data_IF_450157037414
#
_entry.id   IF_450157037414
#
_cell.length_a   1.000
_cell.length_b   1.000
_cell.length_c   1.000
_cell.angle_alpha   90.00
_cell.angle_beta   90.00
_cell.angle_gamma   90.00
#
_symmetry.space_group_name_H-M   'P 1'
#
loop_
_entity.id
_entity.type
_entity.pdbx_description
1 polymer ?
#
# COMPACT_ATOMS: atom_id res chain seq x y z
N UNK A 1 7.73 76.77 10.28
CA UNK A 1 7.02 76.17 9.24
C UNK A 1 6.19 74.79 9.43
N UNK A 2 4.73 75.15 9.33
CA UNK A 2 4.02 73.80 9.19
C UNK A 2 3.79 73.27 7.97
N UNK A 3 3.89 71.80 7.95
CA UNK A 3 3.73 70.85 7.03
C UNK A 3 2.19 70.37 7.43
N UNK A 4 1.57 70.48 5.66
CA UNK A 4 0.29 70.11 5.93
C UNK A 4 0.09 68.52 6.00
N UNK A 5 -1.01 67.92 6.75
CA UNK A 5 -1.12 66.39 7.17
C UNK A 5 -1.83 66.36 5.32
N UNK A 6 -0.84 64.80 4.90
CA UNK A 6 -1.60 64.71 3.81
C UNK A 6 -2.18 63.30 3.72
N UNK A 7 -3.91 63.66 3.84
CA UNK A 7 -4.84 62.37 3.79
C UNK A 7 -4.71 61.38 2.72
N UNK A 8 -3.78 60.19 2.78
CA UNK A 8 -3.99 59.37 1.73
C UNK A 8 -5.02 57.98 1.97
N UNK A 9 -6.24 58.13 0.79
CA UNK A 9 -7.32 57.60 1.10
C UNK A 9 -6.15 56.22 0.15
N UNK A 10 -6.58 55.09 0.95
CA UNK A 10 -5.82 53.71 0.13
C UNK A 10 -7.26 53.15 -0.72
N UNK A 11 -7.86 52.87 -1.30
CA UNK A 11 -8.99 52.05 -2.02
C UNK A 11 -8.60 50.65 -1.88
N UNK A 12 -9.52 50.47 -0.65
CA UNK A 12 -9.74 48.86 -0.55
C UNK A 12 -10.89 47.96 -1.68
N UNK A 13 -9.16 47.56 -2.30
CA UNK A 13 -10.21 46.23 -2.99
C UNK A 13 -11.05 45.22 -2.51
N UNK A 14 -12.43 45.56 -2.65
CA UNK A 14 -13.24 44.14 -2.21
C UNK A 14 -13.03 43.21 -3.16
N UNK A 15 -12.00 42.00 -3.14
CA UNK A 15 -12.55 40.98 -4.02
C UNK A 15 -13.24 40.58 -3.68
N UNK A 16 -14.37 40.23 -4.36
CA UNK A 16 -15.62 39.57 -4.29
C UNK A 16 -14.67 38.11 -4.79
N UNK A 17 -15.05 37.39 -3.93
CA UNK A 17 -14.84 35.79 -3.83
C UNK A 17 -15.90 35.49 -5.10
N UNK A 18 -16.54 34.90 -6.05
CA UNK A 18 -17.31 34.45 -6.89
C UNK A 18 -16.93 32.93 -6.15
N UNK A 19 -17.87 32.64 -5.62
CA UNK A 19 -18.57 30.74 -4.90
C UNK A 19 -18.88 30.63 -6.78
N UNK A 20 -18.34 30.35 -7.17
CA UNK A 20 -18.84 29.16 -8.56
C UNK A 20 -18.87 27.98 -7.76
N UNK A 21 -20.13 27.92 -7.44
CA UNK A 21 -21.06 27.14 -6.93
C UNK A 21 -21.60 25.58 -7.84
N UNK A 22 -19.80 25.30 -8.41
CA UNK A 22 -19.81 23.87 -9.00
C UNK A 22 -20.30 22.81 -8.01
N UNK A 23 -21.70 22.71 -7.35
CA UNK A 23 -21.75 20.80 -7.03
C UNK A 23 -20.96 20.46 -7.62
N UNK A 24 -19.96 19.73 -6.90
CA UNK A 24 -18.94 18.50 -7.72
C UNK A 24 -20.09 17.01 -7.58
N UNK A 25 -21.09 17.12 -8.53
CA UNK A 25 -21.67 15.87 -8.20
C UNK A 25 -20.54 14.95 -8.17
N UNK A 26 -20.28 14.26 -7.59
CA UNK A 26 -19.42 13.08 -7.68
C UNK A 26 -20.10 12.33 -8.80
N UNK A 27 -19.33 11.71 -10.09
CA UNK A 27 -19.70 11.20 -11.07
C UNK A 27 -20.38 9.28 -10.30
N UNK A 28 -21.60 8.95 -9.77
CA UNK A 28 -21.99 7.95 -9.84
C UNK A 28 -21.23 6.23 -10.04
N UNK A 29 -20.42 6.47 -11.28
CA UNK A 29 -20.02 5.53 -11.94
C UNK A 29 -18.41 4.44 -11.05
N UNK A 30 -18.73 4.27 -9.74
CA UNK A 30 -17.71 3.48 -9.46
C UNK A 30 -17.85 2.13 -9.58
N UNK A 31 -16.84 2.03 -10.68
CA UNK A 31 -17.12 0.41 -11.48
C UNK A 31 -16.03 -0.42 -10.70
N UNK A 32 -16.44 -1.73 -10.28
CA UNK A 32 -15.12 -2.63 -9.43
C UNK A 32 -14.23 -3.05 -10.98
N UNK A 33 -13.42 -2.98 -11.15
CA UNK A 33 -12.21 -3.28 -11.96
C UNK A 33 -11.10 -4.56 -11.28
N UNK A 34 -11.39 -4.90 -10.45
CA UNK A 34 -10.51 -6.06 -10.13
C UNK A 34 -11.61 -7.02 -8.55
N UNK A 35 -12.38 -7.85 -9.05
CA UNK A 35 -12.62 -8.93 -7.82
C UNK A 35 -12.08 -10.16 -8.09
N UNK A 36 -11.39 -10.35 -6.54
CA UNK A 36 -10.55 -11.68 -6.18
C UNK A 36 -11.34 -12.77 -5.70
N UNK A 37 -12.28 -13.65 -5.70
CA UNK A 37 -13.70 -14.20 -5.46
C UNK A 37 -12.79 -15.57 -4.70
N UNK A 38 -13.08 -15.76 -3.52
CA UNK A 38 -12.56 -17.25 -2.85
C UNK A 38 -12.76 -18.22 -3.32
N UNK A 39 -12.05 -18.95 -3.74
CA UNK A 39 -12.28 -20.34 -4.25
C UNK A 39 -11.84 -21.97 -3.80
N UNK A 40 -11.91 -23.20 -3.97
CA UNK A 40 -11.16 -24.19 -3.05
C UNK A 40 -9.53 -24.12 -2.88
N UNK A 41 -8.73 -23.58 -3.90
CA UNK A 41 -7.37 -23.20 -4.06
C UNK A 41 -6.84 -22.22 -4.16
N UNK A 42 -7.85 -20.72 -3.38
CA UNK A 42 -7.85 -19.60 -2.76
C UNK A 42 -9.03 -19.12 -1.73
N UNK A 43 -8.90 -19.86 -0.49
CA UNK A 43 -10.42 -19.58 0.62
C UNK A 43 -10.16 -18.14 0.74
N UNK A 44 -9.39 -16.94 0.55
CA UNK A 44 -9.33 -15.94 0.89
C UNK A 44 -7.98 -15.35 0.53
N UNK A 45 -8.31 -14.51 0.12
CA UNK A 45 -7.29 -13.35 0.02
C UNK A 45 -7.42 -12.03 1.09
N UNK A 46 -6.65 -11.61 1.84
CA UNK A 46 -6.44 -10.17 2.59
C UNK A 46 -5.33 -10.04 2.69
N UNK A 47 -5.27 -8.57 3.27
CA UNK A 47 -4.30 -7.94 3.74
C UNK A 47 -3.11 -7.03 2.40
N UNK A 48 -3.19 -6.01 2.03
CA UNK A 48 -2.72 -5.81 1.15
C UNK A 48 -2.25 -4.52 0.45
N UNK A 49 -1.29 -4.12 -0.50
CA UNK A 49 -0.50 -2.85 -0.37
C UNK A 49 -0.07 -2.22 -1.79
N UNK A 50 -0.39 -1.34 -1.90
CA UNK A 50 -0.19 -0.66 -3.23
C UNK A 50 0.93 0.31 -3.63
N UNK A 51 2.02 0.12 -4.40
CA UNK A 51 2.95 1.34 -4.69
C UNK A 51 3.10 1.82 -6.35
N UNK A 52 2.95 3.09 -6.53
CA UNK A 52 3.27 3.41 -7.97
C UNK A 52 5.33 2.81 -8.71
N UNK A 53 5.14 2.12 -9.41
CA UNK A 53 6.54 1.80 -10.31
C UNK A 53 6.53 3.24 -10.82
N UNK A 54 8.23 3.22 -10.87
CA UNK A 54 8.83 4.14 -11.66
C UNK A 54 8.35 4.58 -12.89
N UNK A 55 7.86 3.59 -13.88
CA UNK A 55 7.55 3.50 -14.82
C UNK A 55 5.84 3.76 -15.31
N UNK A 56 5.38 4.33 -13.86
CA UNK A 56 3.92 4.83 -13.67
C UNK A 56 3.03 4.03 -13.43
N UNK A 57 3.83 2.45 -13.41
CA UNK A 57 2.44 1.40 -13.16
C UNK A 57 2.38 1.50 -11.99
N UNK A 58 1.02 0.39 -11.73
CA UNK A 58 0.89 0.26 -9.97
C UNK A 58 0.82 -1.22 -9.60
N UNK A 59 1.84 -1.51 -8.77
CA UNK A 59 1.81 -2.88 -8.32
C UNK A 59 1.24 -3.00 -7.19
N UNK A 60 0.50 -3.74 -7.05
CA UNK A 60 -0.39 -3.80 -5.98
C UNK A 60 0.04 -5.75 -5.51
N UNK A 61 0.09 -5.58 -4.21
CA UNK A 61 0.73 -7.10 -3.27
C UNK A 61 0.18 -7.41 -2.02
N UNK A 62 -0.46 -8.72 -2.28
CA UNK A 62 -1.72 -8.97 -1.27
C UNK A 62 -1.28 -10.60 -0.53
N UNK A 63 -2.02 -10.62 0.13
CA UNK A 63 -1.96 -12.18 1.31
C UNK A 63 -2.71 -13.03 0.67
N UNK A 64 -2.18 -14.26 -0.64
CA UNK A 64 -3.11 -14.87 -1.17
C UNK A 64 -3.17 -16.74 0.22
N UNK A 65 -4.18 -16.80 0.58
CA UNK A 65 -4.29 -17.87 1.27
C UNK A 65 -4.34 -19.39 0.33
N UNK A 66 -3.66 -20.36 0.64
CA UNK A 66 -3.99 -21.75 0.39
C UNK A 66 -4.72 -23.14 0.94
N UNK A 67 -4.41 -23.02 2.59
CA UNK A 67 -4.98 -23.71 3.30
C UNK A 67 -6.32 -23.35 4.14
N UNK A 68 -6.76 -22.49 3.87
CA UNK A 68 -7.99 -22.01 4.78
C UNK A 68 -8.33 -20.46 4.90
N UNK A 69 -9.16 -20.56 5.37
CA UNK A 69 -9.63 -18.86 4.91
C UNK A 69 -9.23 -18.01 6.96
N UNK A 70 -8.46 -18.97 7.81
CA UNK A 70 -8.27 -18.50 9.27
C UNK A 70 -6.80 -17.64 9.06
N UNK A 71 -6.35 -16.62 10.36
CA UNK A 71 -5.31 -16.16 10.50
C UNK A 71 -4.34 -16.89 10.15
N UNK A 72 -3.91 -18.13 10.66
CA UNK A 72 -2.93 -19.14 10.49
C UNK A 72 -2.89 -20.32 9.35
N UNK A 73 -3.71 -20.06 8.53
CA UNK A 73 -3.89 -20.87 7.68
C UNK A 73 -2.58 -20.32 6.48
N UNK A 74 -1.88 -21.39 5.90
CA UNK A 74 -0.92 -20.72 4.98
C UNK A 74 -1.14 -20.22 3.70
N UNK A 75 -0.45 -19.07 3.39
CA UNK A 75 -0.84 -17.89 2.65
C UNK A 75 1.12 -17.62 2.22
N UNK A 76 0.63 -17.27 0.89
CA UNK A 76 1.96 -16.45 0.37
C UNK A 76 1.60 -15.11 -0.20
N UNK A 77 2.54 -14.23 -0.68
CA UNK A 77 2.44 -12.94 -1.18
C UNK A 77 2.45 -12.85 -2.53
N UNK A 78 1.10 -12.62 -3.34
CA UNK A 78 0.73 -12.67 -4.60
C UNK A 78 0.94 -11.08 -5.36
N UNK A 79 0.94 -11.06 -6.24
CA UNK A 79 1.33 -9.43 -6.80
C UNK A 79 0.27 -9.77 -8.37
N UNK A 80 -0.34 -8.31 -8.70
CA UNK A 80 -0.96 -7.87 -10.17
C UNK A 80 -0.44 -6.72 -10.39
N UNK A 81 0.11 -6.41 -11.52
CA UNK A 81 0.21 -5.03 -12.13
C UNK A 81 -1.31 -4.43 -12.97
N UNK A 82 -0.91 -2.82 -12.26
CA UNK A 82 -1.74 -2.11 -13.34
C UNK A 82 -1.17 -1.50 -13.97
N UNK A 83 -1.52 -1.35 -15.70
CA UNK A 83 -0.55 -0.51 -16.63
C UNK A 83 -1.09 0.77 -16.89
N UNK A 84 -2.99 0.90 -16.47
CA UNK A 84 -3.48 1.74 -16.71
C UNK A 84 -4.61 2.68 -16.07
N UNK A 85 -3.93 3.13 -14.64
CA UNK A 85 -4.08 3.51 -13.63
C UNK A 85 -5.29 2.76 -12.94
N UNK A 86 -4.96 1.66 -13.02
CA UNK A 86 -6.00 0.90 -12.11
C UNK A 86 -7.17 0.23 -12.65
N UNK A 87 -7.10 0.57 -14.14
CA UNK A 87 -8.75 0.33 -14.58
C UNK A 87 -8.18 -1.12 -15.25
N UNK A 88 -7.73 -1.81 -15.88
CA UNK A 88 -7.18 -3.10 -15.85
C UNK A 88 -6.17 -3.73 -15.09
N UNK A 89 -5.75 -5.22 -14.59
CA UNK A 89 -5.23 -5.44 -13.65
C UNK A 89 -4.50 -6.87 -14.71
N UNK A 90 -2.82 -7.42 -14.44
CA UNK A 90 -2.64 -8.48 -14.69
C UNK A 90 -3.08 -9.91 -14.06
N UNK A 91 -2.85 -11.02 -14.81
CA UNK A 91 -3.08 -11.99 -14.08
C UNK A 91 -1.74 -12.03 -12.77
N UNK A 92 -2.30 -12.70 -11.49
CA UNK A 92 -1.91 -13.14 -10.57
C UNK A 92 -0.27 -13.60 -10.83
N UNK A 93 0.67 -13.21 -10.10
CA UNK A 93 1.95 -14.27 -10.00
C UNK A 93 2.32 -14.09 -8.56
N UNK A 94 3.30 -14.90 -8.06
CA UNK A 94 3.90 -14.86 -6.73
C UNK A 94 5.25 -13.79 -6.65
N UNK A 95 4.99 -13.33 -5.64
CA UNK A 95 5.74 -12.22 -5.39
C UNK A 95 6.84 -13.65 -4.26
N UNK A 96 6.44 -13.61 -3.06
CA UNK A 96 7.02 -14.41 -2.05
C UNK A 96 6.42 -15.69 -1.60
N UNK A 97 6.75 -16.54 -1.96
CA UNK A 97 6.23 -18.12 -1.26
C UNK A 97 6.52 -17.81 0.62
N UNK A 98 5.44 -18.52 1.34
CA UNK A 98 5.18 -18.83 2.66
C UNK A 98 6.91 -19.41 3.18
N UNK A 99 7.44 -18.44 3.52
CA UNK A 99 8.61 -18.47 4.35
C UNK A 99 8.53 -19.31 5.73
N UNK A 100 7.48 -18.86 6.60
CA UNK A 100 6.71 -19.37 8.00
C UNK A 100 6.97 -20.83 7.94
N UNK A 101 6.59 -21.34 8.90
CA UNK A 101 5.68 -22.30 9.76
C UNK A 101 4.51 -22.55 9.62
N UNK A 102 3.44 -21.33 9.44
CA UNK A 102 2.26 -21.46 9.18
C UNK A 102 2.22 -20.28 7.86
N UNK A 103 2.41 -18.67 8.00
CA UNK A 103 1.98 -18.23 7.13
C UNK A 103 2.71 -16.82 6.77
N UNK A 104 2.89 -16.64 5.86
CA UNK A 104 3.76 -15.08 5.13
C UNK A 104 2.51 -14.45 4.74
N UNK A 105 2.12 -13.03 5.03
CA UNK A 105 1.15 -11.94 5.08
C UNK A 105 1.29 -10.69 5.64
N UNK A 106 -0.17 -9.87 5.66
CA UNK A 106 -0.18 -8.68 6.38
C UNK A 106 1.40 -8.19 5.59
N UNK A 107 0.93 -7.61 4.27
CA UNK A 107 1.59 -6.91 3.37
C UNK A 107 1.82 -5.02 3.51
N UNK A 108 2.85 -4.46 3.59
CA UNK A 108 3.14 -2.97 3.24
C UNK A 108 4.08 -2.74 2.76
N UNK A 109 3.59 -1.61 1.74
CA UNK A 109 5.43 -1.41 0.91
C UNK A 109 5.51 0.08 0.97
N UNK A 110 6.60 0.72 1.14
CA UNK A 110 7.15 2.09 1.00
C UNK A 110 8.28 2.61 0.02
N UNK A 111 7.72 3.07 -0.27
CA UNK A 111 9.28 3.90 -1.63
C UNK A 111 10.03 4.66 -0.59
N UNK A 112 10.97 4.24 -0.27
CA UNK A 112 12.31 5.46 0.96
C UNK A 112 12.58 6.65 0.28
N UNK A 113 13.31 7.28 0.72
CA UNK A 113 13.85 8.31 -0.08
C UNK A 113 14.82 8.17 -0.91
N UNK A 114 15.88 6.93 -0.80
CA UNK A 114 16.64 6.70 -1.84
C UNK A 114 16.23 6.50 -3.19
N UNK A 115 14.75 5.72 -3.19
CA UNK A 115 14.37 5.43 -4.38
C UNK A 115 13.95 3.86 -4.04
N UNK A 116 14.91 3.05 -3.66
CA UNK A 116 13.74 1.80 -3.39
C UNK A 116 12.99 1.61 -2.84
N UNK A 117 12.57 -0.11 -2.83
CA UNK A 117 11.14 0.09 -1.94
C UNK A 117 11.73 -0.72 -0.98
N UNK A 118 10.62 -0.88 0.12
CA UNK A 118 10.96 -1.47 1.60
C UNK A 118 9.50 -2.56 1.28
N UNK A 119 9.69 -3.52 1.49
CA UNK A 119 8.96 -4.44 1.67
C UNK A 119 8.65 -5.08 2.84
N UNK A 120 7.76 -4.87 3.65
CA UNK A 120 7.35 -5.69 5.03
C UNK A 120 6.34 -6.49 5.17
N UNK A 121 6.43 -7.33 6.28
CA UNK A 121 5.44 -8.87 6.19
C UNK A 121 5.55 -9.40 7.78
N UNK A 122 4.44 -9.88 7.72
CA UNK A 122 4.40 -11.21 8.65
C UNK A 122 4.98 -12.15 8.76
N UNK A 123 5.86 -12.89 9.22
CA UNK A 123 6.27 -14.10 9.11
C UNK A 123 6.14 -14.93 10.28
N UNK A 124 5.00 -15.94 10.30
CA UNK A 124 4.46 -16.30 11.25
C UNK A 124 5.05 -17.97 11.42
N UNK A 125 5.90 -18.20 11.82
CA UNK A 125 6.48 -19.92 12.33
C UNK A 125 5.71 -20.66 13.29
N UNK A 126 4.76 -20.22 14.10
CA UNK A 126 4.00 -20.71 15.10
C UNK A 126 2.72 -20.07 15.59
N UNK A 127 1.82 -20.27 16.56
CA UNK A 127 1.10 -19.78 17.09
C UNK A 127 1.53 -18.84 17.86
N UNK A 128 2.59 -18.84 18.24
CA UNK A 128 3.43 -17.85 19.50
C UNK A 128 4.94 -17.32 18.99
N UNK A 129 5.08 -17.37 17.75
CA UNK A 129 5.94 -17.36 16.36
C UNK A 129 5.89 -16.13 15.42
N UNK A 130 5.60 -14.94 15.79
CA UNK A 130 5.72 -13.95 14.55
C UNK A 130 6.43 -12.92 14.20
N UNK A 131 7.18 -12.62 13.38
CA UNK A 131 7.92 -11.70 13.30
C UNK A 131 7.98 -10.97 11.92
N UNK A 132 7.79 -9.27 12.01
CA UNK A 132 7.91 -8.57 11.20
C UNK A 132 8.91 -9.45 10.44
N UNK A 133 9.34 -8.74 9.11
CA UNK A 133 10.27 -8.72 8.53
C UNK A 133 10.40 -7.81 6.97
N UNK A 134 11.84 -7.53 7.24
CA UNK A 134 11.71 -5.95 5.52
C UNK A 134 12.47 -6.71 4.71
N UNK A 135 12.34 -6.55 3.51
CA UNK A 135 12.96 -6.73 1.99
C UNK A 135 13.24 -5.45 1.47
N UNK A 136 14.51 -4.93 0.59
CA UNK A 136 14.22 -4.13 -0.21
C UNK A 136 14.58 -4.55 -1.42
N UNK A 137 14.08 -3.80 -2.24
CA UNK A 137 14.11 -3.78 -3.37
C UNK A 137 15.05 -2.79 -4.19
N UNK A 138 16.30 -2.62 -4.75
CA UNK A 138 16.93 -1.88 -5.64
C UNK A 138 16.53 -1.27 -7.04
N UNK A 139 15.43 -2.24 -7.39
CA UNK A 139 15.02 -2.18 -9.17
C UNK A 139 13.74 -2.13 -8.95
N UNK A 140 13.19 -1.44 -8.42
CA UNK A 140 11.70 -1.18 -8.32
C UNK A 140 10.88 -2.63 -8.52
N UNK A 141 11.02 -3.36 -7.49
CA UNK A 141 10.03 -4.24 -6.99
C UNK A 141 10.10 -5.54 -8.27
N UNK A 142 11.04 -5.15 -9.07
CA UNK A 142 11.85 -6.91 -9.62
C UNK A 142 11.86 -8.00 -8.98
N UNK A 143 12.85 -7.67 -8.18
CA UNK A 143 13.68 -8.39 -7.17
C UNK A 143 13.34 -7.62 -5.83
N UNK A 144 13.65 -8.82 -5.06
CA UNK A 144 13.94 -8.55 -3.45
C UNK A 144 15.01 -9.08 -2.79
N UNK A 145 15.68 -8.43 -1.44
CA UNK A 145 17.27 -8.52 -0.81
C UNK A 145 16.48 -9.41 -0.53
N UNK A 146 17.69 -10.03 0.37
CA UNK A 146 17.38 -10.73 1.62
C UNK A 146 16.54 -10.58 2.94
N UNK A 147 16.00 -11.19 3.89
CA UNK A 147 15.30 -10.66 4.63
C UNK A 147 15.29 -10.41 6.13
N UNK A 148 14.97 -9.41 6.54
CA UNK A 148 15.87 -8.42 7.51
C UNK A 148 14.57 -8.26 8.76
N UNK A 149 15.01 -9.42 9.48
CA UNK A 149 14.34 -9.06 11.00
C UNK A 149 14.10 -7.79 11.65
N UNK A 150 12.42 -7.66 11.37
CA UNK A 150 12.79 -5.65 12.20
C UNK A 150 12.85 -6.19 14.12
N UNK A 151 12.52 -7.26 14.30
CA UNK A 151 12.84 -6.96 16.13
C UNK A 151 13.69 -8.05 16.34
N UNK A 152 15.17 -7.88 16.19
CA UNK A 152 16.03 -9.12 16.65
C UNK A 152 16.36 -9.33 18.30
N UNK A 153 16.26 -10.68 18.36
CA UNK A 153 17.16 -11.15 19.75
C UNK A 153 15.65 -10.94 20.60
N UNK A 154 14.45 -11.34 20.43
CA UNK A 154 13.49 -11.75 21.20
C UNK A 154 12.88 -12.50 20.39
N UNK A 155 12.38 -13.35 21.07
CA UNK A 155 10.76 -14.48 20.55
C UNK A 155 9.43 -14.00 20.93
N UNK A 156 8.47 -13.53 20.02
CA UNK A 156 7.28 -13.55 20.30
C UNK A 156 6.32 -13.22 19.24
N UNK A 157 4.86 -12.78 19.25
CA UNK A 157 4.01 -12.53 18.32
C UNK A 157 3.73 -11.08 18.32
N UNK A 158 4.34 -10.68 17.47
CA UNK A 158 4.60 -9.30 16.94
C UNK A 158 3.79 -9.11 15.62
N UNK A 159 2.20 -8.97 15.66
CA UNK A 159 1.62 -8.63 14.51
C UNK A 159 2.12 -7.08 13.50
N UNK A 160 1.96 -7.33 12.69
CA UNK A 160 2.44 -6.24 11.51
C UNK A 160 0.74 -5.85 11.26
N UNK A 161 0.42 -4.44 11.45
CA UNK A 161 -0.69 -3.80 10.68
C UNK A 161 -0.44 -3.55 9.60
N UNK A 162 -1.29 -3.63 8.12
CA UNK A 162 -0.63 -2.99 6.75
C UNK A 162 -0.90 -1.51 6.79
N UNK A 163 -0.81 -0.79 6.09
CA UNK A 163 -0.69 1.03 5.95
C UNK A 163 -2.06 1.40 5.24
#
# INVERSE_FOLDING_TARGET
MKNPFVMIFLPTLLVSCGQDGTTNKLSSDNTVVLEINPSTENPRNSEGSFIQLADGHILFIYSHFTSGDGDYASAYLAQRISEDQGKTWSSETKTLGNEGGLNTMSVSLLRLQSGHIALFYGRKNSHTDCRPIMRISKDDAQTWGEPIECIRGKLGYFVLNND
#
